data_IF_688989287844
#
_entry.id   IF_688989287844
#
_cell.length_a   1.000
_cell.length_b   1.000
_cell.length_c   1.000
_cell.angle_alpha   90.00
_cell.angle_beta   90.00
_cell.angle_gamma   90.00
#
_symmetry.space_group_name_H-M   'P 1'
#
loop_
_entity.id
_entity.type
_entity.pdbx_description
1 polymer ?
#
# COMPACT_ATOMS: atom_id res chain seq x y z
N UNK A 1 -19.67 17.43 24.47
CA UNK A 1 -18.31 17.54 25.31
C UNK A 1 -18.79 16.92 26.50
N UNK A 2 -17.93 16.24 27.80
CA UNK A 2 -18.16 15.26 29.02
C UNK A 2 -17.95 16.51 29.83
N UNK A 3 -19.05 17.17 30.78
CA UNK A 3 -19.42 17.38 32.03
C UNK A 3 -18.06 17.61 32.85
N UNK A 4 -17.39 18.27 33.31
CA UNK A 4 -16.64 18.26 34.57
C UNK A 4 -16.62 18.84 35.98
N UNK A 5 -17.76 19.28 36.15
CA UNK A 5 -18.35 20.02 37.01
C UNK A 5 -19.23 19.45 37.84
N UNK A 6 -19.50 19.44 38.61
CA UNK A 6 -20.97 19.09 39.42
C UNK A 6 -21.69 19.53 39.52
N UNK A 7 -22.54 19.53 38.85
CA UNK A 7 -24.25 20.54 38.77
C UNK A 7 -25.29 19.67 38.81
N UNK A 8 -25.69 19.27 39.68
CA UNK A 8 -26.89 18.49 40.50
C UNK A 8 -28.45 19.06 39.90
N UNK A 9 -28.93 18.44 38.64
CA UNK A 9 -30.49 18.38 38.24
C UNK A 9 -31.62 18.69 39.60
N UNK A 10 -30.95 18.48 40.72
CA UNK A 10 -31.93 18.01 41.47
C UNK A 10 -33.03 19.50 42.33
N UNK A 11 -33.76 19.69 41.90
CA UNK A 11 -35.23 20.11 42.64
C UNK A 11 -35.28 20.78 44.05
N UNK A 12 -34.22 21.59 44.05
CA UNK A 12 -34.35 23.03 45.34
C UNK A 12 -34.25 24.23 44.35
N UNK A 13 -35.73 24.51 43.71
CA UNK A 13 -35.69 25.81 43.05
C UNK A 13 -36.69 27.10 44.09
N UNK A 14 -35.67 26.77 45.14
CA UNK A 14 -35.57 27.64 46.14
C UNK A 14 -34.82 28.95 45.85
N UNK A 15 -35.94 30.14 45.27
CA UNK A 15 -35.62 31.90 45.33
C UNK A 15 -33.97 32.17 45.29
N UNK A 16 -33.41 31.92 44.29
CA UNK A 16 -31.97 32.08 43.73
C UNK A 16 -32.46 33.64 42.47
N UNK A 17 -32.33 34.49 43.31
CA UNK A 17 -31.84 35.90 42.10
C UNK A 17 -31.44 36.09 40.88
N UNK A 18 -31.49 35.67 39.93
CA UNK A 18 -30.88 34.99 39.10
C UNK A 18 -30.52 36.21 38.08
N UNK A 19 -30.84 37.61 38.54
CA UNK A 19 -30.73 38.59 37.60
C UNK A 19 -29.82 39.51 38.86
N UNK A 20 -28.83 38.92 40.53
CA UNK A 20 -28.31 39.86 41.03
C UNK A 20 -26.21 39.25 40.37
N UNK A 21 -25.40 39.48 40.98
CA UNK A 21 -24.12 38.63 41.00
C UNK A 21 -23.96 37.58 41.77
N UNK A 22 -23.65 36.46 41.19
CA UNK A 22 -23.75 34.74 41.55
C UNK A 22 -22.81 35.09 42.88
N UNK A 23 -23.33 34.61 43.64
CA UNK A 23 -22.41 34.82 45.19
C UNK A 23 -21.62 33.24 45.81
N UNK A 24 -22.08 32.03 44.90
CA UNK A 24 -21.21 30.82 44.68
C UNK A 24 -21.00 30.17 43.44
N UNK A 25 -20.28 28.97 43.36
CA UNK A 25 -19.80 28.27 42.00
C UNK A 25 -20.97 27.75 41.74
N UNK A 26 -22.01 27.33 42.35
CA UNK A 26 -22.98 26.85 41.43
C UNK A 26 -24.07 27.35 41.18
N UNK A 27 -24.03 28.53 41.34
CA UNK A 27 -25.26 29.85 41.57
C UNK A 27 -24.82 30.30 39.78
N UNK A 28 -23.48 30.59 39.94
CA UNK A 28 -22.66 30.91 38.71
C UNK A 28 -22.94 29.81 37.27
N UNK A 29 -22.58 28.36 37.77
CA UNK A 29 -23.10 27.32 36.66
C UNK A 29 -24.48 27.32 36.09
N UNK A 30 -25.50 27.64 37.23
CA UNK A 30 -27.05 27.84 37.21
C UNK A 30 -27.05 28.68 36.12
N UNK A 31 -26.84 30.25 36.06
CA UNK A 31 -27.15 30.84 35.37
C UNK A 31 -26.32 30.85 34.08
N UNK A 32 -25.19 30.14 33.95
CA UNK A 32 -24.60 30.13 33.05
C UNK A 32 -25.53 29.31 31.91
N UNK A 33 -25.67 27.76 32.61
CA UNK A 33 -26.40 27.24 31.46
C UNK A 33 -28.27 27.62 31.39
N UNK A 34 -28.15 28.25 31.99
CA UNK A 34 -30.01 29.59 31.77
C UNK A 34 -29.40 30.28 30.26
N UNK A 35 -28.42 31.11 30.54
CA UNK A 35 -28.02 31.91 29.33
C UNK A 35 -27.12 31.14 28.22
N UNK A 36 -26.82 29.89 28.75
CA UNK A 36 -26.68 28.99 27.01
C UNK A 36 -27.71 28.73 26.47
N UNK A 37 -29.01 28.32 27.58
CA UNK A 37 -30.25 27.68 27.10
C UNK A 37 -31.00 29.14 26.41
N UNK A 38 -30.52 29.70 26.23
CA UNK A 38 -31.12 31.27 25.68
C UNK A 38 -30.77 31.50 24.29
N UNK A 39 -29.11 31.36 24.28
CA UNK A 39 -28.11 30.65 23.17
C UNK A 39 -29.04 30.28 22.31
N UNK A 40 -29.07 30.21 20.95
CA UNK A 40 -29.24 29.48 19.95
C UNK A 40 -28.05 28.04 20.02
N UNK A 41 -28.34 27.48 19.64
CA UNK A 41 -27.07 26.13 19.83
C UNK A 41 -26.13 25.58 18.63
N UNK A 42 -26.65 26.74 17.37
CA UNK A 42 -26.11 26.75 16.44
C UNK A 42 -26.08 28.23 15.15
N UNK A 43 -25.24 29.12 15.31
CA UNK A 43 -25.15 30.24 14.67
C UNK A 43 -24.57 30.18 13.39
N UNK A 44 -25.00 30.65 12.13
CA UNK A 44 -24.15 30.44 11.05
C UNK A 44 -24.09 32.35 10.58
N UNK A 45 -22.86 32.16 10.59
CA UNK A 45 -22.16 33.43 9.80
C UNK A 45 -21.51 33.66 8.15
N UNK A 46 -22.69 34.81 8.10
CA UNK A 46 -22.60 34.63 6.65
C UNK A 46 -21.09 35.86 6.11
N UNK A 47 -20.16 35.05 4.94
CA UNK A 47 -19.15 35.30 4.58
C UNK A 47 -18.89 35.23 2.99
N UNK A 48 -18.36 36.46 2.67
CA UNK A 48 -18.25 36.82 1.30
C UNK A 48 -17.22 35.25 0.65
N UNK A 49 -18.01 34.40 -0.03
CA UNK A 49 -17.40 33.52 -0.39
C UNK A 49 -15.72 33.77 -1.41
N UNK A 50 -15.82 35.15 -2.30
CA UNK A 50 -15.15 35.18 -3.03
C UNK A 50 -13.66 35.65 -2.37
N UNK A 51 -13.86 36.13 -0.75
CA UNK A 51 -12.57 35.95 -0.54
C UNK A 51 -11.39 35.19 -0.03
N UNK A 52 -12.56 33.71 -0.32
CA UNK A 52 -11.97 32.52 -0.13
C UNK A 52 -11.08 31.64 -1.04
N UNK A 53 -11.73 32.30 -2.28
CA UNK A 53 -11.70 31.22 -3.42
C UNK A 53 -9.97 31.55 -3.91
N UNK A 54 -9.33 32.54 -3.51
CA UNK A 54 -8.46 33.46 -3.92
C UNK A 54 -7.03 32.35 -3.19
N UNK A 55 -6.97 31.77 -1.94
CA UNK A 55 -6.05 30.81 -1.25
C UNK A 55 -6.19 29.40 -0.88
N UNK A 56 -6.76 29.19 -2.07
CA UNK A 56 -6.78 27.25 -1.69
C UNK A 56 -5.60 26.84 -2.06
N UNK A 57 -5.39 26.23 -0.62
CA UNK A 57 -3.87 25.28 -1.13
C UNK A 57 -4.68 23.97 -2.42
N UNK A 58 -3.59 23.60 -2.97
CA UNK A 58 -4.00 22.18 -3.68
C UNK A 58 -3.57 21.18 -2.96
N UNK A 59 -4.21 19.87 -2.94
CA UNK A 59 -3.93 18.68 -2.34
C UNK A 59 -3.48 17.73 -3.88
N UNK A 60 -2.40 17.55 -3.54
CA UNK A 60 -1.55 16.74 -4.53
C UNK A 60 -2.40 14.99 -4.37
N UNK A 61 -2.67 14.68 -5.89
CA UNK A 61 -3.12 13.36 -6.07
C UNK A 61 -2.45 12.74 -6.88
N UNK A 62 -2.95 11.39 -7.42
CA UNK A 62 -1.61 10.41 -7.68
C UNK A 62 -2.34 9.94 -8.80
N UNK A 63 -2.92 9.83 -9.91
CA UNK A 63 -3.55 8.89 -11.07
C UNK A 63 -2.46 7.98 -11.26
N UNK A 64 -3.44 6.26 -11.74
CA UNK A 64 -3.13 5.12 -12.57
C UNK A 64 -2.93 5.37 -13.86
N UNK A 65 -1.97 4.84 -14.47
CA UNK A 65 -2.16 5.33 -16.30
C UNK A 65 -2.70 3.68 -16.36
N UNK A 66 -4.10 4.44 -17.56
CA UNK A 66 -5.01 3.59 -17.93
C UNK A 66 -3.82 2.33 -18.86
N UNK A 67 -4.61 1.48 -19.35
CA UNK A 67 -3.81 0.49 -20.12
C UNK A 67 -3.89 1.19 -21.80
N UNK A 68 -3.13 1.13 -22.43
CA UNK A 68 -3.33 1.20 -23.98
C UNK A 68 -4.61 -0.03 -24.68
N UNK A 69 -5.05 0.50 -25.54
CA UNK A 69 -5.94 0.07 -26.22
C UNK A 69 -5.53 -1.48 -26.64
N UNK A 70 -6.31 -2.66 -26.41
CA UNK A 70 -5.81 -3.83 -26.85
C UNK A 70 -4.91 -4.26 -25.48
N UNK A 71 -4.42 -3.84 -24.72
CA UNK A 71 -3.41 -3.95 -24.02
C UNK A 71 -4.20 -4.64 -22.20
N UNK A 72 -5.74 -4.38 -21.88
CA UNK A 72 -6.18 -4.65 -21.22
C UNK A 72 -6.38 -5.71 -20.87
N UNK A 73 -6.47 -6.88 -20.05
CA UNK A 73 -6.84 -8.55 -19.71
C UNK A 73 -7.99 -8.11 -19.59
N UNK A 74 -8.85 -9.08 -20.09
CA UNK A 74 -10.33 -9.96 -19.83
C UNK A 74 -10.90 -9.63 -18.13
N UNK A 75 -12.17 -9.36 -17.96
CA UNK A 75 -12.62 -9.57 -16.50
C UNK A 75 -12.47 -10.96 -16.12
N UNK A 76 -12.86 -11.72 -16.80
CA UNK A 76 -12.85 -13.46 -16.79
C UNK A 76 -11.38 -13.78 -16.19
N UNK A 77 -10.42 -13.07 -17.59
CA UNK A 77 -8.88 -13.94 -17.34
C UNK A 77 -8.30 -13.16 -15.75
N UNK A 78 -9.01 -11.79 -15.66
CA UNK A 78 -8.33 -11.03 -14.18
C UNK A 78 -9.01 -11.84 -13.05
N UNK A 79 -9.81 -12.32 -12.92
CA UNK A 79 -10.59 -12.99 -12.40
C UNK A 79 -10.08 -14.64 -11.41
N UNK A 80 -9.66 -15.09 -12.78
CA UNK A 80 -9.17 -16.45 -12.91
C UNK A 80 -7.83 -16.27 -12.23
N UNK A 81 -6.79 -15.28 -12.58
CA UNK A 81 -5.82 -15.56 -11.67
C UNK A 81 -6.03 -15.21 -10.23
N UNK A 82 -6.97 -14.06 -10.16
CA UNK A 82 -7.12 -13.62 -8.62
C UNK A 82 -7.13 -15.67 -7.59
N UNK A 83 -8.59 -15.94 -8.67
CA UNK A 83 -8.84 -17.22 -7.85
C UNK A 83 -7.30 -18.20 -7.63
N UNK A 84 -6.54 -18.20 -8.37
CA UNK A 84 -5.15 -18.75 -8.60
C UNK A 84 -4.38 -18.62 -7.66
N UNK A 85 -4.19 -16.97 -7.43
CA UNK A 85 -3.00 -17.08 -6.61
C UNK A 85 -4.11 -17.02 -5.05
N UNK A 86 -5.14 -16.71 -4.73
CA UNK A 86 -5.56 -17.37 -3.59
C UNK A 86 -5.65 -18.82 -3.38
N UNK A 87 -5.10 -19.35 -4.17
CA UNK A 87 -5.07 -21.25 -4.07
C UNK A 87 -3.43 -20.84 -3.59
N UNK A 88 -2.74 -20.55 -4.53
CA UNK A 88 -0.89 -20.52 -4.04
C UNK A 88 -1.17 -19.85 -2.69
N UNK A 89 -1.55 -18.73 -2.06
CA UNK A 89 -1.43 -18.53 -0.84
C UNK A 89 -1.96 -19.37 0.47
N UNK A 90 -3.30 -20.25 -0.02
CA UNK A 90 -3.83 -21.19 0.81
C UNK A 90 -2.48 -22.46 0.83
N UNK A 91 -1.73 -23.01 -0.44
CA UNK A 91 -0.93 -24.06 -0.34
C UNK A 91 0.43 -23.18 0.88
N UNK A 92 1.20 -22.02 0.72
CA UNK A 92 2.38 -21.74 1.17
C UNK A 92 1.76 -21.33 2.71
N UNK A 93 0.67 -21.04 3.35
CA UNK A 93 0.25 -20.77 4.93
C UNK A 93 0.50 -22.22 5.48
N UNK A 94 0.84 -23.77 4.94
CA UNK A 94 0.94 -24.87 5.99
C UNK A 94 2.51 -24.73 6.22
N UNK A 95 2.70 -24.84 8.09
CA UNK A 95 4.17 -24.58 8.38
C UNK A 95 5.38 -24.86 7.73
N UNK A 96 5.69 -25.27 6.84
CA UNK A 96 7.05 -26.04 6.64
C UNK A 96 8.17 -25.82 7.98
N UNK A 97 8.07 -26.57 8.70
CA UNK A 97 9.15 -26.84 9.72
C UNK A 97 10.68 -26.73 9.39
N UNK A 98 11.31 -26.27 8.92
CA UNK A 98 12.78 -26.11 8.72
C UNK A 98 13.50 -25.01 9.46
N UNK A 99 14.70 -25.57 11.11
CA UNK A 99 15.22 -24.68 11.70
C UNK A 99 16.52 -23.93 10.56
N UNK A 100 16.43 -22.84 9.70
CA UNK A 100 17.50 -22.23 9.25
C UNK A 100 17.20 -20.87 9.13
N UNK A 101 18.35 -20.07 10.02
CA UNK A 101 18.46 -18.70 10.07
C UNK A 101 18.57 -17.50 8.63
N UNK A 102 17.82 -17.31 7.80
CA UNK A 102 18.37 -16.94 6.58
C UNK A 102 19.15 -14.95 7.27
N UNK A 103 20.26 -14.87 7.11
CA UNK A 103 20.87 -13.55 7.55
C UNK A 103 21.55 -13.02 6.39
N UNK A 104 20.66 -12.13 5.81
CA UNK A 104 20.91 -11.13 4.88
C UNK A 104 21.22 -9.82 5.09
N UNK A 105 22.10 -9.36 4.89
CA UNK A 105 21.93 -7.66 5.00
C UNK A 105 20.77 -6.71 4.22
N UNK A 106 20.43 -5.89 4.31
CA UNK A 106 19.60 -5.04 3.89
C UNK A 106 20.34 -4.63 2.88
N UNK A 107 21.07 -4.31 2.10
CA UNK A 107 21.90 -4.19 0.56
C UNK A 107 21.92 -5.06 0.43
N UNK A 108 22.11 -6.35 0.96
CA UNK A 108 22.82 -8.17 0.39
C UNK A 108 21.35 -7.93 -0.55
N UNK A 109 20.02 -8.11 -0.28
CA UNK A 109 18.87 -8.56 -0.86
C UNK A 109 18.43 -8.12 -2.45
N UNK A 110 18.75 -6.96 -2.74
CA UNK A 110 19.26 -6.63 -4.17
C UNK A 110 19.83 -7.87 -5.20
N UNK A 111 21.23 -8.04 -4.65
CA UNK A 111 22.08 -8.66 -5.08
C UNK A 111 21.51 -10.13 -5.00
N UNK A 112 20.74 -10.74 -3.66
CA UNK A 112 20.79 -12.16 -3.25
C UNK A 112 19.59 -12.26 -4.85
N UNK A 113 18.62 -11.59 -4.97
CA UNK A 113 17.50 -11.53 -5.68
C UNK A 113 17.59 -11.44 -7.13
N UNK A 114 18.27 -10.70 -7.88
CA UNK A 114 18.66 -10.36 -9.28
C UNK A 114 20.05 -10.89 -9.42
N UNK A 115 20.85 -11.14 -8.45
CA UNK A 115 21.93 -11.37 -9.42
C UNK A 115 22.90 -9.76 -9.31
N UNK A 116 24.75 -10.10 -9.59
CA UNK A 116 24.90 -8.88 -9.81
C UNK A 116 25.30 -8.73 -10.92
N UNK A 117 24.86 -9.30 -11.56
CA UNK A 117 24.97 -8.64 -13.50
C UNK A 117 23.36 -7.79 -13.81
N UNK A 118 22.25 -8.09 -12.95
CA UNK A 118 21.35 -7.18 -13.26
C UNK A 118 21.44 -5.91 -12.49
N UNK A 119 22.31 -6.20 -11.21
CA UNK A 119 21.75 -4.64 -10.46
C UNK A 119 23.53 -3.92 -10.56
N UNK A 120 24.49 -4.75 -11.28
CA UNK A 120 25.83 -3.64 -12.72
C UNK A 120 25.41 -3.25 -13.88
N UNK A 121 24.71 -3.49 -14.32
CA UNK A 121 24.03 -3.37 -15.91
C UNK A 121 24.82 -4.30 -16.87
N UNK A 122 25.88 -5.04 -16.23
CA UNK A 122 27.43 -5.67 -17.13
C UNK A 122 26.84 -6.40 -17.77
N UNK A 123 26.07 -6.21 -19.23
CA UNK A 123 26.29 -7.43 -19.97
C UNK A 123 27.58 -8.01 -20.76
N UNK A 124 28.28 -8.70 -19.44
CA UNK A 124 29.33 -10.09 -20.24
C UNK A 124 28.66 -11.15 -20.68
N UNK A 125 28.61 -11.70 -21.72
CA UNK A 125 28.76 -12.78 -22.44
C UNK A 125 29.45 -13.83 -21.42
N UNK A 126 29.50 -15.02 -20.98
CA UNK A 126 31.20 -15.51 -20.62
C UNK A 126 31.30 -16.30 -21.81
N UNK A 127 32.70 -15.31 -22.24
CA UNK A 127 33.15 -16.39 -23.53
C UNK A 127 33.90 -17.56 -22.98
N UNK A 128 33.42 -18.85 -23.89
CA UNK A 128 33.80 -19.80 -23.39
C UNK A 128 35.47 -20.30 -22.54
N UNK A 129 34.96 -20.80 -21.87
CA UNK A 129 36.04 -21.71 -20.84
C UNK A 129 35.13 -22.55 -19.92
N UNK A 130 35.62 -23.72 -20.60
CA UNK A 130 35.00 -25.42 -19.73
C UNK A 130 35.33 -25.10 -18.14
N UNK A 131 34.41 -25.63 -17.62
CA UNK A 131 33.92 -26.09 -16.08
C UNK A 131 32.72 -26.00 -15.85
N UNK A 132 32.02 -27.34 -14.97
CA UNK A 132 30.98 -27.63 -14.43
C UNK A 132 30.23 -26.74 -14.63
N UNK A 133 29.12 -26.76 -15.11
CA UNK A 133 27.79 -26.11 -14.77
C UNK A 133 27.27 -26.08 -13.92
N UNK A 134 27.98 -25.78 -12.38
CA UNK A 134 27.44 -25.22 -11.15
C UNK A 134 26.73 -23.50 -11.52
N UNK A 135 25.72 -23.75 -11.23
CA UNK A 135 24.82 -22.30 -11.34
C UNK A 135 25.18 -21.66 -10.51
N UNK A 136 26.13 -20.25 -10.77
CA UNK A 136 26.85 -19.66 -9.76
C UNK A 136 25.36 -18.39 -9.29
N UNK A 137 24.53 -18.59 -8.52
CA UNK A 137 23.69 -17.90 -8.05
C UNK A 137 24.29 -16.35 -7.76
N UNK A 138 25.50 -16.09 -7.18
CA UNK A 138 25.65 -15.26 -7.27
C UNK A 138 25.90 -13.35 -7.55
N UNK A 139 26.20 -14.32 -9.04
CA UNK A 139 25.86 -13.91 -10.71
C UNK A 139 24.31 -13.70 -10.87
N UNK A 140 24.00 -14.83 -11.22
CA UNK A 140 22.78 -14.87 -11.50
C UNK A 140 21.69 -14.15 -10.30
N UNK A 141 21.79 -14.26 -9.24
CA UNK A 141 20.44 -14.24 -8.67
C UNK A 141 19.92 -15.39 -8.24
N UNK A 142 19.19 -15.49 -7.14
CA UNK A 142 18.46 -16.62 -6.95
C UNK A 142 17.45 -16.47 -7.17
N UNK A 143 16.28 -17.60 -7.44
CA UNK A 143 14.88 -17.65 -7.59
C UNK A 143 14.37 -17.86 -6.16
N UNK A 144 13.14 -16.90 -6.41
CA UNK A 144 12.35 -17.07 -4.78
C UNK A 144 11.21 -18.95 -4.51
N UNK A 145 12.66 -19.51 -4.23
CA UNK A 145 12.14 -20.76 -3.85
C UNK A 145 11.06 -20.59 -2.54
N UNK A 146 10.37 -22.07 -2.49
CA UNK A 146 9.54 -21.87 -1.44
C UNK A 146 10.43 -22.57 -0.03
N UNK A 147 11.77 -22.80 -0.33
CA UNK A 147 12.17 -23.21 0.63
C UNK A 147 12.99 -22.01 1.38
N UNK A 148 13.01 -20.61 0.52
CA UNK A 148 13.56 -19.18 1.01
C UNK A 148 12.53 -18.38 1.20
N UNK A 149 11.31 -18.45 0.62
CA UNK A 149 10.06 -17.18 1.38
C UNK A 149 9.27 -17.72 2.45
N UNK A 150 9.19 -18.97 2.53
CA UNK A 150 8.41 -19.69 4.22
C UNK A 150 9.05 -19.21 5.16
N UNK A 151 10.57 -18.64 4.76
CA UNK A 151 11.13 -18.21 5.99
C UNK A 151 11.32 -17.26 6.40
N UNK A 152 10.77 -16.15 5.50
CA UNK A 152 11.16 -14.81 5.59
C UNK A 152 9.76 -14.22 6.59
N UNK A 153 10.09 -13.67 7.76
CA UNK A 153 9.22 -13.30 8.61
C UNK A 153 8.21 -12.05 7.62
N UNK A 154 7.32 -11.45 8.44
CA UNK A 154 6.47 -10.59 7.35
C UNK A 154 6.82 -9.06 7.12
N UNK A 155 8.03 -8.51 8.50
CA UNK A 155 8.75 -7.29 8.63
C UNK A 155 9.99 -7.47 7.07
N UNK A 156 10.68 -8.88 6.77
CA UNK A 156 11.97 -9.12 6.32
C UNK A 156 10.89 -9.14 4.76
N UNK A 157 9.48 -9.72 4.46
CA UNK A 157 8.85 -9.69 3.18
C UNK A 157 8.43 -8.25 2.44
N UNK A 158 8.20 -7.35 4.07
CA UNK A 158 7.87 -6.03 3.66
C UNK A 158 9.65 -5.03 3.10
N UNK A 159 10.34 -5.18 4.33
CA UNK A 159 11.16 -4.76 3.28
C UNK A 159 12.39 -5.31 2.09
N UNK A 160 11.73 -6.39 1.84
CA UNK A 160 12.63 -7.02 0.74
C UNK A 160 11.56 -6.42 -0.62
N UNK A 161 10.22 -6.48 -0.19
CA UNK A 161 9.28 -5.76 -1.02
C UNK A 161 9.46 -3.90 -1.93
N UNK A 162 9.75 -3.34 -0.74
CA UNK A 162 10.59 -1.90 -0.50
C UNK A 162 11.90 -2.01 -1.23
N UNK A 163 12.55 -2.78 -1.28
CA UNK A 163 14.16 -2.59 -1.81
C UNK A 163 13.73 -3.29 -2.81
N UNK A 164 12.85 -4.04 -3.99
CA UNK A 164 12.89 -4.37 -5.32
C UNK A 164 11.56 -3.39 -5.92
N UNK A 165 10.66 -3.10 -5.13
CA UNK A 165 10.44 -1.94 -5.62
C UNK A 165 11.12 -0.51 -6.37
N UNK A 166 11.59 -0.19 -5.10
CA UNK A 166 12.71 0.80 -5.42
C UNK A 166 13.67 1.01 -6.02
N UNK A 167 14.52 -0.36 -6.69
CA UNK A 167 15.30 -0.96 -7.75
C UNK A 167 14.05 -0.84 -8.75
N UNK A 168 12.94 -1.08 -9.26
CA UNK A 168 11.82 -1.00 -9.87
C UNK A 168 12.04 0.26 -10.78
N UNK A 169 11.61 1.28 -9.90
CA UNK A 169 11.79 2.38 -10.51
C UNK A 169 12.42 3.21 -10.67
N UNK A 170 13.80 2.75 -11.05
CA UNK A 170 14.85 3.06 -11.31
C UNK A 170 15.48 2.38 -13.09
N UNK A 171 15.01 1.04 -12.67
CA UNK A 171 15.60 -0.03 -13.59
C UNK A 171 14.47 -0.72 -14.73
N UNK A 172 14.98 -1.14 -16.13
CA UNK A 172 13.87 -1.86 -16.33
C UNK A 172 13.00 -2.92 -15.71
N UNK A 173 11.97 -3.50 -16.36
CA UNK A 173 11.42 -5.00 -15.57
C UNK A 173 11.87 -5.84 -16.25
N UNK A 174 12.75 -7.01 -15.51
CA UNK A 174 12.90 -8.49 -15.56
C UNK A 174 12.08 -9.41 -15.22
N UNK A 175 12.53 -10.76 -15.97
CA UNK A 175 11.46 -11.78 -15.46
C UNK A 175 11.45 -12.21 -13.93
N UNK A 176 12.73 -12.21 -13.78
CA UNK A 176 13.25 -12.77 -12.14
C UNK A 176 13.01 -11.80 -11.28
N UNK A 177 12.55 -10.01 -11.47
CA UNK A 177 11.87 -9.19 -10.68
C UNK A 177 10.69 -9.81 -10.43
N UNK A 178 10.32 -10.13 -11.26
CA UNK A 178 8.56 -10.36 -11.57
C UNK A 178 8.25 -11.63 -10.57
N UNK A 179 9.36 -12.81 -10.85
CA UNK A 179 9.15 -13.60 -9.94
C UNK A 179 9.00 -13.60 -8.31
N UNK A 180 10.21 -12.45 -8.15
CA UNK A 180 9.85 -12.30 -6.65
C UNK A 180 9.04 -10.96 -6.68
N UNK A 181 8.24 -10.46 -7.13
CA UNK A 181 7.61 -9.54 -6.36
C UNK A 181 6.01 -10.28 -6.55
N UNK A 182 6.16 -11.42 -7.20
CA UNK A 182 4.92 -12.22 -7.09
C UNK A 182 4.64 -13.46 -5.85
N UNK A 183 5.93 -13.48 -5.61
CA UNK A 183 6.25 -14.57 -4.54
C UNK A 183 6.18 -13.97 -2.85
N UNK A 184 6.95 -12.90 -3.20
CA UNK A 184 6.74 -11.81 -1.70
C UNK A 184 5.07 -10.97 -1.78
N UNK A 185 4.16 -10.94 -2.59
CA UNK A 185 3.15 -10.77 -2.67
C UNK A 185 2.22 -11.91 -2.26
N UNK A 186 2.84 -13.16 -2.05
CA UNK A 186 2.28 -14.43 -2.34
C UNK A 186 2.15 -14.41 -0.64
N UNK A 187 3.38 -14.25 0.36
CA UNK A 187 4.04 -13.90 1.13
C UNK A 187 2.78 -12.60 2.82
N UNK A 188 2.37 -11.78 1.74
CA UNK A 188 1.96 -10.83 2.37
C UNK A 188 1.42 -11.29 3.13
N UNK A 189 0.94 -11.60 4.18
CA UNK A 189 -0.19 -11.76 5.25
C UNK A 189 -1.35 -10.48 5.65
N UNK A 190 -2.47 -11.03 5.33
CA UNK A 190 -3.44 -9.90 5.27
C UNK A 190 -4.05 -10.10 6.87
N UNK A 191 -4.34 -8.87 7.87
CA UNK A 191 -4.71 -7.20 7.05
C UNK A 191 -3.22 -6.74 6.87
N UNK A 192 -2.99 -5.50 5.45
CA UNK A 192 -2.01 -5.45 5.17
C UNK A 192 -2.08 -3.75 5.86
N UNK A 193 -0.62 -3.52 6.15
CA UNK A 193 -0.41 -2.37 6.94
C UNK A 193 -0.99 -0.76 5.89
N UNK A 194 -1.43 0.01 5.95
CA UNK A 194 -1.13 1.23 4.98
C UNK A 194 0.04 1.22 4.14
N UNK A 195 1.13 1.27 4.76
CA UNK A 195 2.74 1.38 4.50
C UNK A 195 2.64 0.41 3.22
N UNK A 196 1.88 -0.86 3.78
CA UNK A 196 2.21 -1.71 2.58
C UNK A 196 1.43 -1.45 1.57
N UNK A 197 0.17 -1.00 1.54
CA UNK A 197 -0.96 -0.83 1.09
C UNK A 197 -0.38 0.43 -0.15
N UNK A 198 0.60 1.77 0.28
CA UNK A 198 0.93 2.32 -0.70
C UNK A 198 2.39 1.26 -1.27
N UNK A 199 3.05 0.69 -0.87
CA UNK A 199 4.57 -0.08 -1.66
C UNK A 199 3.43 -0.48 -2.86
N UNK A 200 2.54 -1.37 -2.82
CA UNK A 200 1.98 -2.25 -3.66
C UNK A 200 1.35 -0.91 -4.75
N UNK A 201 0.44 -0.21 -4.63
CA UNK A 201 0.13 0.52 -5.72
C UNK A 201 1.06 1.77 -5.77
N UNK A 202 2.07 1.89 -5.44
CA UNK A 202 3.54 2.18 -6.27
C UNK A 202 3.94 1.37 -7.19
N UNK A 203 4.01 -0.13 -6.93
CA UNK A 203 4.25 -1.06 -7.92
C UNK A 203 3.62 -0.79 -8.79
N UNK A 204 1.79 -1.13 -8.31
CA UNK A 204 1.09 -1.01 -9.66
C UNK A 204 0.98 0.19 -10.69
N UNK A 205 1.46 1.49 -10.31
CA UNK A 205 1.50 2.73 -10.95
C UNK A 205 2.71 2.67 -11.87
N UNK A 206 4.01 2.25 -11.28
CA UNK A 206 5.41 1.82 -12.39
C UNK A 206 4.69 0.80 -13.07
N UNK A 207 4.40 -0.65 -12.84
CA UNK A 207 3.89 -1.83 -13.49
C UNK A 207 3.03 -0.61 -15.05
N UNK A 208 2.10 -0.25 -15.08
CA UNK A 208 1.23 0.89 -15.51
C UNK A 208 1.79 1.69 -16.53
N UNK A 209 2.46 2.58 -16.22
CA UNK A 209 3.59 3.35 -16.58
C UNK A 209 4.33 2.85 -17.74
N UNK A 210 5.23 1.21 -17.19
CA UNK A 210 6.07 0.56 -18.59
C UNK A 210 5.14 0.06 -19.44
N UNK A 211 3.80 -0.53 -19.25
CA UNK A 211 2.70 -0.67 -19.47
C UNK A 211 2.40 0.03 -21.29
N UNK A 212 2.23 1.25 -20.48
CA UNK A 212 2.16 2.29 -21.43
C UNK A 212 2.94 2.97 -22.30
N UNK A 213 4.70 2.74 -22.04
CA UNK A 213 5.94 2.73 -22.99
C UNK A 213 6.00 1.27 -23.97
N UNK A 214 4.97 0.36 -24.39
CA UNK A 214 5.28 -0.98 -25.15
C UNK A 214 4.74 -0.39 -26.51
N UNK A 215 5.00 -0.91 -27.45
CA UNK A 215 5.16 -0.75 -28.66
C UNK A 215 4.16 -1.97 -28.83
N UNK A 216 4.05 -3.26 -28.48
CA UNK A 216 3.40 -4.49 -29.21
C UNK A 216 3.19 -4.79 -28.09
N UNK A 217 2.06 -5.93 -28.27
CA UNK A 217 0.81 -6.91 -27.47
C UNK A 217 1.78 -8.37 -27.02
N UNK A 218 2.70 -8.53 -28.13
CA UNK A 218 3.75 -9.37 -27.73
C UNK A 218 4.36 -9.71 -27.17
N UNK A 219 5.30 -8.39 -26.79
CA UNK A 219 6.41 -8.11 -25.43
C UNK A 219 5.91 -9.32 -23.98
N UNK A 220 6.67 -9.80 -24.05
CA UNK A 220 7.01 -10.90 -23.08
C UNK A 220 6.40 -10.42 -21.61
N UNK A 221 7.12 -8.60 -21.80
CA UNK A 221 6.75 -8.13 -20.03
C UNK A 221 5.31 -7.97 -19.95
N UNK A 222 4.45 -7.88 -21.39
CA UNK A 222 2.96 -7.52 -20.83
C UNK A 222 2.04 -8.28 -20.06
N UNK A 223 2.34 -9.60 -20.21
CA UNK A 223 1.58 -10.71 -19.12
C UNK A 223 1.77 -10.65 -17.52
N UNK A 224 3.09 -10.56 -17.62
CA UNK A 224 3.79 -9.82 -16.06
C UNK A 224 3.35 -8.82 -15.18
N UNK A 225 3.38 -7.83 -16.11
CA UNK A 225 2.48 -6.39 -15.80
C UNK A 225 1.32 -6.20 -15.60
N UNK A 226 0.28 -6.72 -16.52
CA UNK A 226 -0.73 -7.19 -16.15
C UNK A 226 -1.38 -7.79 -14.99
N UNK A 227 -0.64 -9.23 -14.91
CA UNK A 227 -0.91 -9.81 -13.57
C UNK A 227 -0.78 -9.38 -12.47
N UNK A 228 0.62 -8.38 -12.10
CA UNK A 228 0.67 -7.56 -10.85
C UNK A 228 -0.36 -6.60 -10.94
N UNK A 229 -0.60 -5.53 -11.99
CA UNK A 229 -1.75 -4.98 -11.69
C UNK A 229 -2.83 -5.73 -10.90
N UNK A 230 -3.00 -6.52 -11.99
CA UNK A 230 -4.53 -7.32 -11.61
C UNK A 230 -4.29 -7.42 -9.87
N UNK A 231 -3.35 -8.07 -9.52
CA UNK A 231 -3.33 -9.22 -8.07
C UNK A 231 -3.38 -7.46 -7.26
N UNK A 232 -2.57 -6.67 -7.47
CA UNK A 232 -2.98 -5.33 -6.48
C UNK A 232 -4.12 -4.52 -6.48
N UNK A 233 -4.77 -4.18 -7.62
CA UNK A 233 -6.26 -3.96 -7.83
C UNK A 233 -7.21 -4.35 -6.96
N UNK A 234 -7.03 -6.03 -7.69
CA UNK A 234 -8.03 -6.95 -7.23
C UNK A 234 -8.24 -7.78 -6.08
N UNK A 235 -6.99 -8.51 -5.95
CA UNK A 235 -6.72 -9.06 -4.64
C UNK A 235 -6.32 -8.45 -3.50
N UNK A 236 -5.51 -7.37 -3.80
CA UNK A 236 -5.33 -6.36 -2.45
C UNK A 236 -6.31 -5.50 -2.30
N UNK A 237 -7.64 -5.86 -3.09
CA UNK A 237 -8.43 -4.76 -3.25
C UNK A 237 -8.31 -3.38 -3.23
N UNK A 238 -7.34 -2.98 -4.08
CA UNK A 238 -7.17 -1.24 -4.58
C UNK A 238 -8.41 -1.35 -6.30
N UNK A 239 -8.93 -1.76 -5.84
CA UNK A 239 -10.10 -1.29 -6.85
C UNK A 239 -10.24 -0.05 -7.82
N UNK A 240 -9.46 0.89 -7.31
CA UNK A 240 -9.44 2.26 -7.88
C UNK A 240 -8.22 2.26 -9.01
N UNK A 241 -7.52 1.36 -8.94
CA UNK A 241 -6.03 1.14 -9.97
C UNK A 241 -6.49 -0.28 -11.17
N UNK A 242 -7.47 -0.69 -10.84
CA UNK A 242 -8.12 -2.15 -11.89
C UNK A 242 -7.97 -1.43 -13.00
N UNK A 243 -8.03 -2.50 -14.10
CA UNK A 243 -8.11 -2.00 -15.30
C UNK A 243 -9.61 -2.32 -15.81
N UNK A 244 -10.64 -1.78 -15.98
CA UNK A 244 -11.38 -1.64 -17.02
C UNK A 244 -11.49 -2.15 -18.02
N UNK A 245 -12.67 -3.68 -17.97
CA UNK A 245 -12.78 -4.35 -19.11
C UNK A 245 -12.97 -3.06 -20.14
N UNK A 246 -12.36 -3.71 -21.54
CA UNK A 246 -13.06 -2.61 -22.53
C UNK A 246 -14.83 -3.78 -23.28
#
# INVERSE_FOLDING_TARGET
>A
MPRLLPVDFGADAGDLDLNGPPRNPREYLRQVQLEASLCPEVVVAQIDPKKLKKKQTVNASVSCHAAPVGFSPSLIWQQQQVGNFSDVRQVQLKPFFFLLQIHICVSGWKRFCLGEMVCLGTSSCPTDAELEPAIDYNKLGFPPFLSIVSRLNQSTVLMVLEILISWFEEHNFVPQLGCWLYSLLACLEKPLLPEAHSSIRQLARRCAQLRSTLENEEDEKLPALNLLICLVARYFEQNDLADQPE
#
